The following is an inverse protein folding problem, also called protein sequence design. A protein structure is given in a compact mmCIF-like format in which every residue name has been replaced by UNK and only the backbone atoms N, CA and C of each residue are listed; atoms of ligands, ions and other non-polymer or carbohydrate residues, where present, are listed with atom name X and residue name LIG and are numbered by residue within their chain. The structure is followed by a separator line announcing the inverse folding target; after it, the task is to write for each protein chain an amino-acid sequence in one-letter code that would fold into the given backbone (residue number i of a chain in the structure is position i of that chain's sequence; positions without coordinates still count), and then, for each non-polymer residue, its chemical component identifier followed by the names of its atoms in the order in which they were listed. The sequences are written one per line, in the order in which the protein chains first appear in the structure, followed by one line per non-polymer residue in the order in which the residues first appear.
data_IF_803137227917
#
_entry.id   IF_803137227917
#
_cell.length_a   1.000
_cell.length_b   1.000
_cell.length_c   1.000
_cell.angle_alpha   90.00
_cell.angle_beta   90.00
_cell.angle_gamma   90.00
#
_symmetry.space_group_name_H-M   'P 1'
#
loop_
_entity.id
_entity.type
_entity.pdbx_description
1 polymer ?
#
# COMPACT_ATOMS: atom_id res chain seq x y z
N UNK A 1 -23.53 -9.66 8.57
CA UNK A 1 -22.86 -8.14 8.93
C UNK A 1 -21.92 -8.27 10.21
N UNK A 2 -20.35 -8.52 9.53
CA UNK A 2 -19.43 -8.67 10.51
C UNK A 2 -18.44 -7.44 10.83
N UNK A 3 -18.45 -6.25 11.90
CA UNK A 3 -17.98 -5.51 12.29
C UNK A 3 -16.54 -6.20 12.92
N UNK A 4 -15.50 -6.49 12.01
CA UNK A 4 -14.01 -6.59 12.82
C UNK A 4 -12.96 -5.37 13.51
N UNK A 5 -13.40 -5.24 14.61
CA UNK A 5 -12.71 -4.06 15.18
C UNK A 5 -11.36 -4.40 15.54
N UNK A 6 -10.82 -3.72 14.47
CA UNK A 6 -8.92 -4.47 14.08
C UNK A 6 -8.24 -4.02 15.78
N UNK A 7 -7.57 -4.77 16.41
CA UNK A 7 -6.97 -4.38 17.68
C UNK A 7 -5.48 -4.62 17.83
N UNK A 8 -5.28 -5.60 16.68
CA UNK A 8 -3.34 -5.50 16.78
C UNK A 8 -2.62 -5.32 15.31
N UNK A 9 -1.52 -4.86 15.21
CA UNK A 9 -0.69 -5.04 14.23
C UNK A 9 -0.88 -5.58 13.45
N UNK A 10 -1.16 -7.18 13.48
CA UNK A 10 -1.25 -8.17 12.89
C UNK A 10 -2.75 -8.36 12.06
N UNK A 11 -3.41 -7.40 12.41
CA UNK A 11 -4.79 -7.32 11.88
C UNK A 11 -4.32 -6.00 10.65
N UNK A 12 -3.47 -4.85 10.76
CA UNK A 12 -3.43 -4.19 10.25
C UNK A 12 -2.47 -4.80 8.89
N UNK A 13 -1.91 -5.78 9.09
CA UNK A 13 -0.60 -6.31 8.08
C UNK A 13 -1.73 -7.28 7.03
N UNK A 14 -2.89 -8.17 7.63
CA UNK A 14 -3.60 -8.84 6.91
C UNK A 14 -4.68 -8.39 6.35
N UNK A 15 -4.66 -6.69 6.52
CA UNK A 15 -5.70 -5.78 5.65
C UNK A 15 -4.74 -5.19 4.48
N UNK A 16 -3.42 -4.96 4.77
CA UNK A 16 -2.64 -4.36 3.85
C UNK A 16 -1.92 -4.92 3.05
N UNK A 17 -1.65 -6.33 2.91
CA UNK A 17 -1.06 -7.20 2.02
C UNK A 17 -1.59 -7.14 0.64
N UNK A 18 -3.29 -7.93 1.28
CA UNK A 18 -4.10 -7.79 -0.11
C UNK A 18 -4.44 -6.38 -0.54
N UNK A 19 -4.20 -5.73 -0.47
CA UNK A 19 -4.38 -4.24 -0.83
C UNK A 19 -3.31 -4.03 -1.85
N UNK A 20 -2.07 -4.42 -1.16
CA UNK A 20 -0.94 -4.33 -2.21
C UNK A 20 -0.78 -5.48 -3.21
N UNK A 21 -1.19 -6.20 -2.89
CA UNK A 21 -1.16 -7.45 -4.33
C UNK A 21 -2.33 -6.85 -5.04
N UNK A 22 -3.61 -6.58 -4.67
CA UNK A 22 -4.42 -6.15 -5.90
C UNK A 22 -3.96 -4.95 -6.40
N UNK A 23 -3.18 -3.57 -5.76
CA UNK A 23 -2.68 -2.56 -6.71
C UNK A 23 -1.41 -2.95 -7.38
N UNK A 24 -0.53 -3.47 -6.97
CA UNK A 24 0.60 -4.51 -7.41
C UNK A 24 -0.04 -5.54 -9.48
N UNK A 25 -1.63 -6.46 -9.23
CA UNK A 25 -2.38 -6.51 -9.67
C UNK A 25 -2.85 -5.88 -11.25
N UNK A 26 -3.16 -4.69 -10.82
CA UNK A 26 -3.50 -3.45 -11.25
C UNK A 26 -2.76 -2.71 -12.46
N UNK A 27 -1.71 -2.80 -11.53
CA UNK A 27 -0.60 -2.08 -12.00
C UNK A 27 0.59 -3.09 -13.08
N UNK A 28 0.20 -4.35 -12.75
CA UNK A 28 1.06 -5.56 -13.65
C UNK A 28 0.14 -5.29 -15.28
N UNK A 29 -1.08 -4.15 -15.79
CA UNK A 29 -1.93 -4.92 -16.93
C UNK A 29 -1.30 -3.26 -17.73
N UNK A 30 -0.22 -2.95 -17.44
CA UNK A 30 0.65 -1.70 -17.91
C UNK A 30 2.00 -2.43 -18.11
N UNK A 31 3.02 -2.15 -19.08
CA UNK A 31 4.52 -2.36 -19.09
C UNK A 31 5.33 -1.32 -18.54
N UNK A 32 4.48 0.24 -18.45
CA UNK A 32 5.16 0.95 -18.09
C UNK A 32 5.53 1.52 -16.19
N UNK A 33 4.80 0.46 -15.32
CA UNK A 33 4.30 0.31 -14.02
C UNK A 33 5.32 -0.22 -13.18
N UNK A 34 6.20 -0.89 -13.92
CA UNK A 34 7.44 -1.58 -13.68
C UNK A 34 8.45 -0.98 -12.21
N UNK A 35 8.76 0.16 -12.21
CA UNK A 35 9.14 0.95 -10.92
C UNK A 35 8.43 0.78 -10.10
N UNK A 36 7.01 1.39 -9.89
CA UNK A 36 6.55 0.90 -8.62
C UNK A 36 5.95 -0.36 -8.22
N UNK A 37 5.90 -1.29 -8.81
CA UNK A 37 5.72 -2.51 -8.96
C UNK A 37 6.82 -2.96 -7.77
N UNK A 38 8.26 -2.62 -8.32
CA UNK A 38 9.12 -2.84 -7.69
C UNK A 38 9.29 -2.40 -6.02
N UNK A 39 9.09 -1.57 -6.03
CA UNK A 39 8.38 -0.35 -4.81
C UNK A 39 7.51 -1.44 -4.01
N UNK A 40 6.31 -1.49 -4.11
CA UNK A 40 5.67 -2.21 -3.35
C UNK A 40 5.47 -3.71 -3.25
N UNK A 41 6.11 -4.41 -4.05
CA UNK A 41 7.05 -6.16 -3.63
C UNK A 41 7.55 -5.99 -2.57
N UNK A 42 9.08 -4.71 -2.28
CA UNK A 42 10.28 -4.49 -1.70
C UNK A 42 9.33 -4.31 -0.36
N UNK A 43 8.35 -3.60 -0.42
CA UNK A 43 7.41 -3.11 1.01
C UNK A 43 6.38 -4.11 1.34
N UNK A 44 5.82 -5.08 0.60
CA UNK A 44 5.24 -6.11 1.03
C UNK A 44 6.07 -6.79 1.82
N UNK A 45 7.31 -7.19 1.68
CA UNK A 45 8.35 -8.49 1.97
C UNK A 45 8.60 -7.76 3.36
N UNK A 46 8.70 -6.25 3.40
CA UNK A 46 8.88 -5.90 4.53
C UNK A 46 7.73 -6.19 5.84
N UNK A 47 6.82 -5.82 5.37
CA UNK A 47 5.44 -6.15 6.28
C UNK A 47 5.21 -7.68 6.65
N UNK A 48 6.06 -8.21 5.55
CA UNK A 48 5.60 -10.00 5.98
C UNK A 48 6.65 -10.22 6.90
N UNK A 49 7.94 -9.83 6.72
CA UNK A 49 9.29 -10.07 8.10
C UNK A 49 8.73 -9.62 9.15
N UNK A 50 8.07 -7.88 9.69
CA UNK A 50 7.81 -7.84 10.79
C UNK A 50 8.55 -7.04 11.14
N UNK A 51 10.04 -6.10 10.43
CA UNK A 51 10.75 -5.72 10.58
C UNK A 51 10.51 -4.42 11.54
N UNK A 52 9.67 -4.02 11.04
CA UNK A 52 9.29 -3.01 12.04
C UNK A 52 7.67 -2.46 12.03
N UNK A 53 7.50 -1.19 12.51
CA UNK A 53 5.91 -0.64 13.21
C UNK A 53 5.21 -0.73 11.67
N UNK A 54 4.10 -1.83 11.26
CA UNK A 54 3.34 -1.35 10.42
C UNK A 54 2.63 -0.34 9.66
N UNK A 55 2.11 0.73 10.88
CA UNK A 55 2.54 2.12 10.19
C UNK A 55 3.32 2.87 9.39
N UNK A 56 4.62 2.77 10.31
CA UNK A 56 5.65 3.08 9.62
C UNK A 56 5.96 2.59 8.41
N UNK A 57 6.06 1.33 8.21
CA UNK A 57 6.41 0.96 6.34
C UNK A 57 5.66 1.29 5.63
N UNK A 58 4.29 1.14 6.03
CA UNK A 58 2.84 1.82 5.38
C UNK A 58 3.37 3.06 5.08
N UNK A 59 3.84 4.35 5.77
CA UNK A 59 3.95 5.61 5.54
C UNK A 59 5.34 5.58 4.34
N UNK A 60 6.46 5.15 4.63
CA UNK A 60 7.21 5.45 4.02
C UNK A 60 7.23 4.38 2.32
N UNK A 61 6.44 3.84 2.46
CA UNK A 61 5.69 3.19 1.25
C UNK A 61 4.89 4.28 0.78
N UNK A 62 4.27 5.30 1.53
CA UNK A 62 3.11 6.00 0.36
C UNK A 62 3.85 7.62 -0.29
N UNK A 63 5.53 7.84 0.53
CA UNK A 63 6.28 8.68 0.21
C UNK A 63 6.87 8.19 -1.08
N UNK A 64 7.56 6.89 -1.09
CA UNK A 64 8.49 6.29 -2.10
C UNK A 64 7.32 6.05 -3.57
N UNK A 65 5.98 5.34 -3.18
CA UNK A 65 4.98 5.55 -4.69
C UNK A 65 4.90 6.42 -5.11
N UNK A 66 4.01 8.02 -4.20
CA UNK A 66 4.13 8.95 -4.47
C UNK A 66 5.79 9.63 -5.51
N UNK A 67 6.98 9.62 -4.85
CA UNK A 67 7.82 9.98 -5.86
C UNK A 67 8.55 8.96 -7.59
N UNK A 68 8.25 7.44 -6.97
CA UNK A 68 7.87 6.96 -8.38
C UNK A 68 6.82 7.16 -9.22
N UNK A 69 5.66 7.65 -8.75
CA UNK A 69 4.76 7.80 -9.80
C UNK A 69 4.98 9.28 -10.32
N UNK A 70 5.41 9.97 -9.81
CA UNK A 70 5.79 11.87 -10.21
C UNK A 70 6.56 11.16 -10.85
N UNK A 71 8.15 10.11 -10.53
CA UNK A 71 9.59 10.33 -11.34
C UNK A 71 9.04 10.11 -12.92
N UNK A 72 8.20 8.70 -13.05
CA UNK A 72 8.21 7.77 -13.97
C UNK A 72 6.73 8.38 -14.70
N UNK A 73 6.42 9.39 -14.35
CA UNK A 73 5.56 10.68 -15.03
C UNK A 73 3.89 9.14 -15.02
N UNK A 74 3.45 8.31 -14.02
CA UNK A 74 2.88 6.91 -13.93
C UNK A 74 1.42 7.34 -14.29
N UNK A 75 0.49 7.62 -15.00
CA UNK A 75 -0.77 7.82 -14.63
C UNK A 75 -1.74 6.43 -13.87
N UNK A 76 -2.02 6.70 -13.19
CA UNK A 76 -2.84 5.84 -11.83
C UNK A 76 -4.44 5.67 -12.48
N UNK A 77 -4.71 4.85 -12.71
CA UNK A 77 -6.46 4.68 -12.86
C UNK A 77 -7.30 5.22 -11.29
N UNK A 78 -9.04 5.47 -11.50
CA UNK A 78 -9.23 5.94 -10.43
C UNK A 78 -9.57 4.33 -9.40
N UNK A 79 -8.83 3.04 -9.96
CA UNK A 79 -9.21 1.89 -9.41
C UNK A 79 -7.49 2.23 -8.21
N UNK A 80 -6.67 2.26 -9.19
CA UNK A 80 -5.35 2.14 -8.77
C UNK A 80 -5.03 3.21 -7.39
N UNK A 81 -5.89 4.40 -7.77
CA UNK A 81 -5.97 5.68 -6.73
C UNK A 81 -6.53 5.01 -5.55
N UNK A 82 -7.59 4.85 -5.55
CA UNK A 82 -8.11 4.56 -4.43
C UNK A 82 -7.44 3.76 -3.60
N UNK A 83 -7.10 2.49 -4.30
CA UNK A 83 -6.55 1.23 -3.41
C UNK A 83 -4.95 1.83 -3.01
N UNK A 84 -4.83 2.70 -3.21
CA UNK A 84 -3.28 3.86 -2.72
C UNK A 84 -4.19 4.60 -1.48
N UNK A 85 -5.52 5.03 -1.47
CA UNK A 85 -5.75 5.68 -0.46
C UNK A 85 -6.14 4.95 0.81
N UNK A 86 -6.73 3.45 0.42
CA UNK A 86 -7.25 2.60 1.46
C UNK A 86 -6.04 2.35 2.28
N UNK A 87 -4.71 1.90 1.43
CA UNK A 87 -3.22 1.78 2.03
C UNK A 87 -2.72 2.85 3.03
N UNK A 88 -3.33 4.33 2.34
CA UNK A 88 -2.44 5.39 3.22
C UNK A 88 -3.53 5.50 4.44
N UNK A 89 -4.64 5.12 4.45
CA UNK A 89 -5.52 5.28 5.81
C UNK A 89 -5.39 3.91 6.68
N UNK A 90 -4.56 2.87 6.25
CA UNK A 90 -4.10 1.67 7.44
C UNK A 90 -2.83 2.79 8.15
N UNK A 91 -1.90 3.43 7.24
CA UNK A 91 -0.45 4.08 8.01
C UNK A 91 -0.91 5.45 8.53
N UNK A 92 -2.22 5.95 8.76
CA UNK A 92 -2.20 6.99 9.38
C UNK A 92 -3.16 6.64 11.01
N UNK A 93 -2.30 6.64 11.66
CA UNK A 93 -2.49 6.08 12.86
C UNK A 93 -4.07 6.65 13.85
N UNK A 94 -4.58 7.89 13.02
CA UNK A 94 -5.77 9.07 13.47
C UNK A 94 -6.40 8.31 12.52
N UNK A 95 -7.44 7.72 12.66
CA UNK A 95 -9.04 7.71 11.88
C UNK A 95 -9.30 9.25 11.94
N UNK A 96 -9.56 9.93 10.95
CA UNK A 96 -9.97 11.07 10.71
C UNK A 96 -11.14 11.21 9.56
N UNK A 97 -12.51 10.39 9.67
CA UNK A 97 -13.67 11.42 9.38
C UNK A 97 -14.60 10.48 9.81
#
# INVERSE_FOLDING_TARGET
MKIRWFSGGEERKNSAVPLIDDLISELNKKDDNEPVIVVLNKYKDELIKKETSVPFILSRLNVDVSNVVRDNNIIMTDKESDILRDIRKLSSIRYGY
#
